data_IF_041114994016
#
_entry.id   IF_041114994016
#
_cell.length_a   1.000
_cell.length_b   1.000
_cell.length_c   1.000
_cell.angle_alpha   90.00
_cell.angle_beta   90.00
_cell.angle_gamma   90.00
#
_symmetry.space_group_name_H-M   'P 1'
#
loop_
_entity.id
_entity.type
_entity.pdbx_description
1 polymer ?
#
# COMPACT_ATOMS: atom_id res chain seq x y z
N UNK A 1 -10.89 -16.51 6.86
CA UNK A 1 -9.66 -15.16 6.56
C UNK A 1 -9.04 -15.54 8.07
N UNK A 2 -7.18 -15.92 7.35
CA UNK A 2 -6.60 -15.85 8.65
C UNK A 2 -6.51 -14.41 9.62
N UNK A 3 -5.38 -14.13 10.55
CA UNK A 3 -5.71 -13.25 11.27
C UNK A 3 -4.40 -11.96 9.69
N UNK A 4 -3.67 -12.81 9.38
CA UNK A 4 -2.80 -11.88 8.46
C UNK A 4 -3.56 -11.47 7.44
N UNK A 5 -4.27 -12.16 6.76
CA UNK A 5 -5.34 -11.73 5.54
C UNK A 5 -6.33 -10.26 5.92
N UNK A 6 -6.46 -10.39 7.49
CA UNK A 6 -7.10 -9.02 8.00
C UNK A 6 -6.43 -7.68 8.37
N UNK A 7 -5.09 -8.32 8.20
CA UNK A 7 -4.00 -6.69 8.34
C UNK A 7 -3.96 -6.44 6.96
N UNK A 8 -3.78 -7.24 6.37
CA UNK A 8 -3.52 -7.07 5.08
C UNK A 8 -5.37 -6.13 4.47
N UNK A 9 -5.75 -6.80 4.73
CA UNK A 9 -7.02 -5.88 4.08
C UNK A 9 -6.97 -4.68 5.06
N UNK A 10 -6.92 -4.47 6.09
CA UNK A 10 -6.92 -2.90 6.78
C UNK A 10 -6.17 -1.87 6.11
N UNK A 11 -4.79 -2.21 5.92
CA UNK A 11 -3.67 -1.32 5.27
C UNK A 11 -4.31 -1.17 4.47
N UNK A 12 -4.78 -2.18 3.30
CA UNK A 12 -5.69 -1.55 1.92
C UNK A 12 -6.31 -1.12 1.68
N UNK A 13 -7.41 -0.81 2.74
CA UNK A 13 -8.58 -0.04 2.76
C UNK A 13 -7.85 1.28 3.27
N UNK A 14 -7.08 1.41 4.42
CA UNK A 14 -6.53 2.90 4.67
C UNK A 14 -5.98 3.21 3.88
N UNK A 15 -4.51 2.52 2.88
CA UNK A 15 -3.84 3.25 1.81
C UNK A 15 -4.50 3.39 1.06
N UNK A 16 -5.95 3.72 0.27
CA UNK A 16 -6.98 3.65 -0.86
C UNK A 16 -7.70 4.26 -0.35
N UNK A 17 -7.89 4.60 0.99
CA UNK A 17 -8.57 6.24 1.74
C UNK A 17 -7.82 7.68 1.92
N UNK A 18 -6.55 7.20 2.35
CA UNK A 18 -5.38 8.17 2.22
C UNK A 18 -4.65 8.94 1.16
N UNK A 19 -5.19 7.91 0.00
CA UNK A 19 -4.24 7.97 -1.38
C UNK A 19 -5.42 8.67 -2.86
N UNK A 20 -6.56 7.93 -2.35
CA UNK A 20 -8.02 8.81 -2.94
C UNK A 20 -8.15 10.23 -2.53
N UNK A 21 -7.76 10.56 -0.93
CA UNK A 21 -7.63 12.22 -0.63
C UNK A 21 -6.55 13.00 -0.90
N UNK A 22 -5.57 12.50 -1.10
CA UNK A 22 -4.32 13.29 -1.19
C UNK A 22 -3.78 13.35 -2.69
N UNK A 23 -4.93 12.45 -3.49
CA UNK A 23 -4.75 12.94 -5.12
C UNK A 23 -6.18 13.25 -5.75
N UNK A 24 -7.07 13.61 -4.73
CA UNK A 24 -8.37 13.83 -4.98
C UNK A 24 -8.73 13.32 -6.14
N UNK A 25 -8.57 11.94 -5.81
CA UNK A 25 -9.70 11.10 -7.11
C UNK A 25 -10.67 9.97 -6.22
N UNK A 26 -11.20 9.49 -7.39
CA UNK A 26 -12.62 8.86 -7.12
C UNK A 26 -11.81 7.51 -6.23
N UNK A 27 -12.35 6.84 -5.21
CA UNK A 27 -11.91 5.50 -4.51
C UNK A 27 -11.74 4.12 -5.54
N UNK A 28 -12.52 4.23 -6.63
CA UNK A 28 -12.73 2.78 -7.70
C UNK A 28 -10.83 3.06 -8.26
N UNK A 29 -10.38 3.85 -8.39
CA UNK A 29 -9.53 4.60 -9.33
C UNK A 29 -8.15 4.51 -8.80
N UNK A 30 -8.19 5.05 -6.85
CA UNK A 30 -7.69 4.60 -6.47
C UNK A 30 -6.72 3.08 -5.86
N UNK A 31 -8.00 2.61 -5.68
CA UNK A 31 -8.28 1.16 -5.69
C UNK A 31 -6.92 0.41 -6.96
N UNK A 32 -7.63 0.72 -7.97
CA UNK A 32 -6.61 0.12 -9.32
C UNK A 32 -5.33 0.72 -9.57
N UNK A 33 -4.90 1.89 -8.72
CA UNK A 33 -3.68 2.58 -9.03
C UNK A 33 -3.14 1.32 -7.94
N UNK A 34 -3.43 1.25 -6.83
CA UNK A 34 -2.79 0.47 -5.70
C UNK A 34 -2.85 -1.20 -5.64
N UNK A 35 -3.79 -1.46 -6.87
CA UNK A 35 -3.72 -3.19 -6.58
C UNK A 35 -2.67 -3.52 -7.56
N UNK A 36 -2.61 -2.59 -8.85
CA UNK A 36 -1.38 -2.64 -9.33
C UNK A 36 0.38 -1.98 -9.61
N UNK A 37 0.55 -2.07 -7.92
CA UNK A 37 1.15 -1.68 -7.31
C UNK A 37 2.49 -2.48 -6.72
N UNK A 38 4.00 -2.82 -7.20
CA UNK A 38 4.56 -3.59 -6.53
C UNK A 38 4.50 -3.66 -4.82
N UNK A 39 4.21 -2.85 -4.18
CA UNK A 39 4.02 -2.61 -2.91
C UNK A 39 2.85 -3.28 -2.81
N UNK A 40 1.47 -3.26 -3.53
CA UNK A 40 0.85 -4.27 -3.21
C UNK A 40 0.95 -5.66 -3.05
N UNK A 41 1.80 -5.84 -4.47
CA UNK A 41 2.64 -7.21 -4.04
C UNK A 41 3.54 -7.60 -3.05
N UNK A 42 4.19 -6.86 -2.99
CA UNK A 42 5.29 -6.71 -1.23
C UNK A 42 3.92 -7.12 -0.21
N UNK A 43 2.94 -6.39 -0.03
CA UNK A 43 1.73 -6.53 0.85
C UNK A 43 1.47 -7.70 1.39
N UNK A 44 0.83 -8.09 0.05
CA UNK A 44 0.26 -9.92 0.01
C UNK A 44 1.57 -10.74 0.09
N UNK A 45 3.03 -10.70 -0.56
CA UNK A 45 3.49 -11.28 0.46
C UNK A 45 4.02 -11.21 1.52
N UNK A 46 4.17 -12.48 2.56
CA UNK A 46 3.54 -12.75 4.05
C UNK A 46 5.03 -12.67 4.75
N UNK A 47 6.44 -12.98 3.68
CA UNK A 47 7.66 -13.15 4.11
C UNK A 47 7.89 -11.70 4.48
N UNK A 48 8.16 -10.79 3.34
CA UNK A 48 8.15 -9.37 3.32
C UNK A 48 7.94 -8.97 4.84
N UNK A 49 6.55 -9.46 6.10
CA UNK A 49 5.77 -8.35 7.18
C UNK A 49 5.75 -7.31 7.10
N UNK A 50 5.30 -6.67 5.61
CA UNK A 50 4.77 -5.43 5.68
C UNK A 50 3.63 -5.51 6.50
N UNK A 51 2.39 -6.58 6.26
CA UNK A 51 0.88 -6.38 6.92
C UNK A 51 1.36 -6.14 8.45
N UNK A 52 2.78 -6.33 9.34
CA UNK A 52 2.62 -6.11 10.59
C UNK A 52 2.67 -4.59 10.89
N UNK A 53 3.12 -3.71 9.72
CA UNK A 53 3.44 -2.48 9.85
C UNK A 53 2.72 -1.16 9.43
N UNK A 54 2.85 -0.09 9.77
CA UNK A 54 1.73 0.95 10.06
C UNK A 54 1.33 1.13 8.53
N UNK A 55 -0.28 1.16 8.04
CA UNK A 55 -0.41 1.91 7.02
C UNK A 55 0.04 3.13 6.67
N UNK A 56 0.55 4.07 7.48
CA UNK A 56 0.95 4.87 6.63
C UNK A 56 2.30 4.56 6.29
N UNK A 57 3.42 3.68 6.88
CA UNK A 57 4.41 3.25 6.09
C UNK A 57 4.24 2.82 4.55
N UNK A 58 3.69 1.81 4.79
CA UNK A 58 3.05 1.25 3.54
C UNK A 58 2.47 1.96 2.61
N UNK A 59 1.71 3.19 3.12
CA UNK A 59 1.39 4.42 1.87
C UNK A 59 2.57 4.94 1.81
N UNK A 60 3.77 5.61 2.37
CA UNK A 60 4.79 6.30 1.85
C UNK A 60 5.82 5.33 1.00
N UNK A 61 5.72 4.43 1.12
CA UNK A 61 6.37 3.45 0.21
C UNK A 61 5.20 3.53 -1.45
N UNK A 62 4.25 3.27 -1.58
CA UNK A 62 3.55 3.54 -2.19
C UNK A 62 3.86 4.44 -3.06
N UNK A 63 3.49 5.91 -2.23
CA UNK A 63 3.84 7.07 -2.95
C UNK A 63 5.04 7.44 -3.57
N UNK A 64 6.33 7.05 -3.03
CA UNK A 64 7.52 6.45 -3.65
C UNK A 64 7.60 5.65 -4.58
N UNK A 65 6.78 4.58 -5.01
CA UNK A 65 6.82 4.16 -6.20
C UNK A 65 5.87 4.73 -7.25
N UNK A 66 4.84 5.68 -7.34
CA UNK A 66 4.30 6.75 -8.06
C UNK A 66 4.61 7.57 -8.19
N UNK A 67 6.01 8.00 -7.27
CA UNK A 67 6.70 9.17 -7.71
C UNK A 67 7.99 9.02 -8.40
N UNK A 68 8.80 8.17 -7.99
CA UNK A 68 9.75 7.55 -8.57
C UNK A 68 9.49 6.60 -9.93
N UNK A 69 8.63 5.36 -9.43
CA UNK A 69 8.32 4.41 -10.78
C UNK A 69 9.21 3.14 -10.29
N UNK A 70 9.64 3.23 -9.08
CA UNK A 70 9.87 1.94 -8.51
C UNK A 70 9.99 2.36 -6.54
N UNK A 71 9.88 1.34 -6.19
CA UNK A 71 10.15 1.49 -4.52
C UNK A 71 11.11 1.91 -4.09
N UNK A 72 11.33 2.77 -3.58
CA UNK A 72 12.59 3.64 -3.00
C UNK A 72 12.57 2.65 -1.64
N UNK A 73 13.12 1.97 -0.95
CA UNK A 73 13.43 1.60 0.22
C UNK A 73 14.25 2.21 0.56
N UNK A 74 14.28 3.32 1.72
CA UNK A 74 15.57 4.12 2.36
C UNK A 74 15.86 2.90 3.17
N UNK A 75 17.04 2.21 2.76
CA UNK A 75 18.04 2.30 4.20
C UNK A 75 18.71 2.91 4.52
N UNK A 76 18.49 2.97 5.86
CA UNK A 76 18.73 3.53 6.87
C UNK A 76 20.05 2.64 7.72
#
# INVERSE_FOLDING_TARGET
MGKQEQLIEYIIQDIVDMFSSDQDIEYDEAMNKFYNSKVFEKLQDKETGLYMESSRYVYDLFKDEINFGRIVQAEI
#
